data_IF_994659800201
#
_entry.id   IF_994659800201
#
_cell.length_a   1.000
_cell.length_b   1.000
_cell.length_c   1.000
_cell.angle_alpha   90.00
_cell.angle_beta   90.00
_cell.angle_gamma   90.00
#
_symmetry.space_group_name_H-M   'P 1'
#
loop_
_entity.id
_entity.type
_entity.pdbx_description
1 polymer ?
#
# COMPACT_ATOMS: atom_id res chain seq x y z
N UNK A 1 7.02 7.52 -4.26
CA UNK A 1 5.75 7.15 -3.64
C UNK A 1 6.03 5.43 -2.72
N UNK A 2 6.92 4.88 -3.33
CA UNK A 2 7.26 3.72 -1.81
C UNK A 2 7.89 3.93 -0.50
N UNK A 3 8.94 5.37 -1.00
CA UNK A 3 9.35 5.58 0.48
C UNK A 3 7.80 5.95 1.49
N UNK A 4 6.77 6.60 0.35
CA UNK A 4 5.60 7.01 1.58
C UNK A 4 4.56 5.82 1.92
N UNK A 5 4.91 4.49 1.60
CA UNK A 5 3.85 3.57 1.65
C UNK A 5 5.33 3.00 2.96
N UNK A 6 6.23 2.87 3.14
CA UNK A 6 7.15 2.62 4.04
C UNK A 6 7.18 3.30 5.29
N UNK A 7 7.12 5.07 5.12
CA UNK A 7 7.02 5.24 6.44
C UNK A 7 5.63 4.59 6.85
N UNK A 8 4.54 4.96 6.01
CA UNK A 8 2.98 4.55 6.52
C UNK A 8 2.81 3.29 7.44
N UNK A 9 4.03 2.37 6.87
CA UNK A 9 4.13 1.07 7.59
C UNK A 9 4.58 1.02 8.44
N UNK A 10 5.96 1.95 8.67
CA UNK A 10 6.88 1.97 9.84
C UNK A 10 6.03 2.54 11.27
N UNK A 11 5.36 3.71 10.43
CA UNK A 11 4.48 4.59 11.64
C UNK A 11 2.97 3.70 12.44
N UNK A 12 2.57 3.30 11.23
CA UNK A 12 1.15 2.06 11.61
C UNK A 12 1.21 0.68 11.87
N UNK A 13 2.24 0.24 11.46
CA UNK A 13 2.56 -0.89 11.81
C UNK A 13 3.74 -1.70 12.54
N UNK A 14 4.59 -0.65 12.59
CA UNK A 14 5.86 -0.83 13.36
C UNK A 14 7.34 -1.81 11.79
N UNK A 15 6.63 -1.65 10.97
CA UNK A 15 7.07 -2.56 9.86
C UNK A 15 8.55 -1.92 9.20
N UNK A 16 9.86 -2.34 9.26
CA UNK A 16 10.78 -1.57 8.85
C UNK A 16 11.10 -2.71 7.28
N UNK A 17 12.45 -2.49 7.34
CA UNK A 17 13.33 -3.26 6.07
C UNK A 17 12.07 -3.67 5.04
N UNK A 18 11.16 -2.63 4.68
CA UNK A 18 10.80 -2.83 3.48
C UNK A 18 11.38 -2.91 2.20
N UNK A 19 11.02 -3.78 1.31
CA UNK A 19 12.20 -4.10 -0.41
C UNK A 19 10.76 -3.73 -1.57
N UNK A 20 10.53 -3.41 -2.51
CA UNK A 20 9.71 -3.65 -3.23
C UNK A 20 9.19 -4.62 -3.88
N UNK A 21 9.89 -5.72 -3.49
CA UNK A 21 9.38 -7.14 -3.85
C UNK A 21 8.96 -7.48 -2.62
N UNK A 22 8.68 -7.39 -1.41
CA UNK A 22 8.12 -7.50 -0.20
C UNK A 22 6.39 -8.20 -0.21
N UNK A 23 6.24 -9.36 0.18
CA UNK A 23 4.69 -9.32 0.21
C UNK A 23 4.13 -9.16 1.34
N UNK A 24 3.36 -8.58 0.83
CA UNK A 24 2.04 -7.94 1.96
C UNK A 24 2.24 -9.03 3.12
N UNK A 25 1.56 -9.86 2.71
CA UNK A 25 0.92 -10.89 3.91
C UNK A 25 2.09 -12.03 3.81
N UNK A 26 2.88 -12.82 2.90
CA UNK A 26 3.70 -13.48 3.25
C UNK A 26 4.78 -12.80 4.37
N UNK A 27 5.52 -12.31 3.74
CA UNK A 27 6.75 -11.58 4.35
C UNK A 27 6.63 -9.94 5.75
N UNK A 28 5.50 -9.38 5.54
CA UNK A 28 4.98 -8.11 6.24
C UNK A 28 4.43 -8.91 7.85
N UNK A 29 3.83 -10.20 7.08
CA UNK A 29 2.65 -10.50 8.36
C UNK A 29 1.25 -9.86 8.38
N UNK A 30 1.05 -8.99 7.59
CA UNK A 30 -0.32 -8.23 7.22
C UNK A 30 -1.18 -9.03 7.09
N UNK A 31 -2.63 -8.66 7.40
CA UNK A 31 -3.79 -9.60 6.57
C UNK A 31 -4.52 -8.64 5.43
N UNK A 32 -5.73 -9.12 4.99
CA UNK A 32 -6.70 -7.95 4.14
C UNK A 32 -7.00 -7.57 4.76
N UNK A 33 -7.31 -7.28 6.25
CA UNK A 33 -7.62 -5.93 7.24
C UNK A 33 -6.70 -5.41 6.72
N UNK A 34 -5.52 -5.53 7.34
CA UNK A 34 -4.43 -4.51 6.82
C UNK A 34 -4.42 -3.72 5.86
N UNK A 35 -4.47 -4.70 4.71
CA UNK A 35 -4.44 -4.22 3.30
C UNK A 35 -5.65 -3.41 2.64
N UNK A 36 -6.60 -3.12 3.47
CA UNK A 36 -7.75 -1.82 3.34
C UNK A 36 -7.44 -1.17 4.14
N UNK A 37 -6.77 -1.34 5.50
CA UNK A 37 -6.53 0.27 6.56
C UNK A 37 -5.91 0.41 6.12
N UNK A 38 -4.52 -0.16 4.90
CA UNK A 38 -3.88 1.13 4.16
C UNK A 38 -3.79 1.80 2.96
N UNK A 39 -5.01 1.10 2.75
CA UNK A 39 -5.89 1.94 1.42
C UNK A 39 -6.72 3.19 1.71
N UNK A 40 -7.42 3.39 2.80
CA UNK A 40 -7.48 4.17 3.66
C UNK A 40 -6.91 5.48 3.95
N UNK A 41 -5.56 4.68 4.78
CA UNK A 41 -4.82 5.79 4.86
C UNK A 41 -4.19 6.65 3.66
N UNK A 42 -3.82 5.84 2.34
CA UNK A 42 -3.29 6.34 1.52
C UNK A 42 -4.17 7.20 0.57
N UNK A 43 -5.39 6.92 0.84
CA UNK A 43 -6.68 7.65 0.34
C UNK A 43 -6.92 9.46 0.46
N UNK A 44 -6.60 8.98 2.47
CA UNK A 44 -6.62 10.49 3.07
C UNK A 44 -5.08 11.18 3.00
N UNK A 45 -3.82 10.31 2.80
CA UNK A 45 -3.04 11.16 2.44
C UNK A 45 -2.44 12.12 1.39
N UNK A 46 -2.43 10.89 0.58
CA UNK A 46 -2.49 11.40 -1.49
C UNK A 46 -3.50 11.95 -2.00
N UNK A 47 -5.04 12.02 -1.10
CA UNK A 47 -6.23 12.57 -2.14
C UNK A 47 -6.23 11.56 -2.82
N UNK A 48 -6.46 10.23 -2.95
CA UNK A 48 -6.90 9.64 -4.23
C UNK A 48 -8.22 8.71 -3.91
N UNK A 49 -8.67 8.53 -4.77
CA UNK A 49 -9.76 7.22 -4.87
C UNK A 49 -9.43 6.08 -5.58
N UNK A 50 -9.64 5.28 -4.36
CA UNK A 50 -9.30 3.51 -4.97
C UNK A 50 -10.24 2.61 -5.04
N UNK A 51 -9.93 1.85 -5.82
CA UNK A 51 -10.77 0.86 -6.28
C UNK A 51 -10.64 -0.47 -5.36
N UNK A 52 -11.20 -1.01 -4.68
CA UNK A 52 -11.00 -1.64 -3.62
C UNK A 52 -11.07 -3.01 -4.33
N UNK A 53 -11.95 -3.15 -5.90
CA UNK A 53 -12.10 -4.29 -6.80
C UNK A 53 -10.07 -4.52 -7.24
N UNK A 54 -9.75 -3.84 -7.57
CA UNK A 54 -8.14 -3.73 -8.14
C UNK A 54 -6.86 -4.17 -7.06
N UNK A 55 -7.61 -2.85 -6.09
CA UNK A 55 -6.59 -2.72 -5.36
C UNK A 55 -6.52 -4.25 -4.52
N UNK A 56 -7.35 -5.03 -4.47
CA UNK A 56 -7.05 -6.20 -3.69
C UNK A 56 -6.25 -7.57 -4.31
N UNK A 57 -5.93 -7.08 -5.76
CA UNK A 57 -4.89 -8.07 -6.82
C UNK A 57 -3.49 -7.45 -6.02
N UNK A 58 -3.12 -6.72 -5.61
CA UNK A 58 -2.14 -6.16 -5.38
C UNK A 58 -1.16 -7.48 -4.35
N UNK A 59 -0.02 -7.49 -4.18
CA UNK A 59 1.16 -8.98 -3.65
C UNK A 59 1.87 -8.51 -2.64
N UNK A 60 2.60 -7.77 -3.30
CA UNK A 60 3.85 -6.87 -2.99
C UNK A 60 3.67 -5.24 -2.92
N UNK A 61 4.86 -4.81 -2.52
CA UNK A 61 4.58 -3.42 -1.98
C UNK A 61 4.59 -2.69 -3.44
N UNK A 62 5.66 -3.14 -4.30
CA UNK A 62 5.70 -2.95 -5.75
C UNK A 62 4.17 -2.56 -6.46
N UNK A 63 3.29 -3.70 -6.59
CA UNK A 63 2.21 -4.00 -6.81
C UNK A 63 1.53 -2.35 -6.06
N UNK A 64 1.12 -2.30 -4.99
CA UNK A 64 0.56 -1.47 -3.92
C UNK A 64 0.65 -0.09 -5.03
N UNK A 65 2.56 0.16 -5.10
CA UNK A 65 2.50 1.51 -5.26
C UNK A 65 2.35 1.79 -6.56
N UNK A 66 2.25 0.92 -7.45
CA UNK A 66 2.30 0.97 -9.08
C UNK A 66 0.59 1.46 -9.02
N UNK A 67 -0.03 0.49 -7.85
CA UNK A 67 -1.62 0.93 -7.93
C UNK A 67 -1.89 2.07 -7.86
N UNK A 68 -1.26 2.94 -6.99
CA UNK A 68 -1.59 4.02 -6.22
C UNK A 68 -1.14 4.95 -7.44
N UNK A 69 0.25 4.80 -7.57
CA UNK A 69 0.43 5.83 -8.56
C UNK A 69 -0.13 5.83 -10.41
N UNK A 70 -0.73 5.01 -10.43
CA UNK A 70 -1.68 4.89 -12.10
C UNK A 70 -2.87 5.56 -11.45
N UNK A 71 -3.58 5.45 -10.14
CA UNK A 71 -5.00 6.56 -9.33
C UNK A 71 -4.11 8.15 -9.58
N UNK A 72 -3.36 8.33 -9.27
CA UNK A 72 -2.23 9.41 -9.33
C UNK A 72 -2.57 10.36 -10.20
N UNK A 73 -2.06 9.77 -11.34
CA UNK A 73 -2.08 10.15 -12.29
C UNK A 73 -3.35 10.71 -13.32
N UNK A 74 -4.39 9.79 -12.61
CA UNK A 74 -6.17 10.02 -13.66
C UNK A 74 -7.05 11.37 -13.13
N UNK A 75 -6.15 12.45 -12.86
CA UNK A 75 -6.41 13.94 -12.82
C UNK A 75 -6.66 14.53 -14.16
#
# INVERSE_FOLDING_TARGET
MFEEICKILKENYGIENVTPESNFKKDLGLNSFDLMELAFIAEEKFNLEIDESKYRGAETIKDICEYLEAEKVKE
#
